data_IF_508689786173
#
_entry.id   IF_508689786173
#
_cell.length_a   1.000
_cell.length_b   1.000
_cell.length_c   1.000
_cell.angle_alpha   90.00
_cell.angle_beta   90.00
_cell.angle_gamma   90.00
#
_symmetry.space_group_name_H-M   'P 1'
#
loop_
_entity.id
_entity.type
_entity.pdbx_description
1 polymer ?
#
# COMPACT_ATOMS: atom_id res chain seq x y z
N UNK A 1 -58.56 -44.97 -23.44
CA UNK A 1 -57.59 -45.17 -22.37
C UNK A 1 -55.94 -45.26 -22.47
N UNK A 2 -55.33 -44.37 -21.95
CA UNK A 2 -53.71 -43.97 -22.02
C UNK A 2 -53.08 -44.62 -23.24
N UNK A 3 -52.58 -42.98 -23.41
CA UNK A 3 -51.32 -42.84 -24.69
C UNK A 3 -50.15 -43.17 -23.32
N UNK A 4 -48.88 -43.68 -24.34
CA UNK A 4 -47.93 -43.60 -23.76
C UNK A 4 -47.03 -42.42 -23.87
N UNK A 5 -46.24 -41.49 -23.24
CA UNK A 5 -45.43 -40.46 -23.23
C UNK A 5 -44.64 -40.17 -21.89
N UNK A 6 -43.76 -40.59 -21.90
CA UNK A 6 -41.88 -40.21 -22.02
C UNK A 6 -41.87 -39.70 -20.55
N UNK A 7 -40.83 -40.66 -20.22
CA UNK A 7 -40.18 -40.67 -18.69
C UNK A 7 -38.87 -39.47 -18.57
N UNK A 8 -39.84 -38.33 -18.52
CA UNK A 8 -38.17 -37.15 -17.98
C UNK A 8 -37.49 -37.36 -17.81
N UNK A 9 -36.18 -37.30 -17.91
CA UNK A 9 -34.94 -37.57 -17.33
C UNK A 9 -34.95 -35.77 -16.55
N UNK A 10 -34.32 -36.34 -15.22
CA UNK A 10 -33.95 -35.10 -13.99
C UNK A 10 -32.63 -34.53 -14.87
N UNK A 11 -32.80 -33.03 -14.73
CA UNK A 11 -32.08 -32.15 -14.76
C UNK A 11 -31.03 -32.33 -13.66
N UNK A 12 -29.69 -32.40 -13.70
CA UNK A 12 -28.56 -32.18 -12.69
C UNK A 12 -28.21 -31.01 -12.66
N UNK A 13 -29.02 -30.83 -10.97
CA UNK A 13 -28.17 -29.30 -10.39
C UNK A 13 -27.05 -28.97 -10.20
N UNK A 14 -26.62 -28.57 -11.13
CA UNK A 14 -24.76 -28.06 -10.88
C UNK A 14 -24.76 -26.86 -9.86
N UNK A 15 -24.57 -27.10 -8.67
CA UNK A 15 -24.52 -25.47 -7.69
C UNK A 15 -23.87 -24.99 -8.35
N UNK A 16 -23.75 -23.52 -8.97
CA UNK A 16 -23.02 -22.62 -8.64
C UNK A 16 -21.82 -22.56 -8.04
N UNK A 17 -20.94 -22.42 -7.88
CA UNK A 17 -19.41 -22.02 -7.51
C UNK A 17 -19.49 -20.50 -7.56
N UNK A 18 -20.00 -20.09 -6.67
CA UNK A 18 -19.50 -18.64 -6.23
C UNK A 18 -17.84 -18.34 -6.54
N UNK A 19 -17.22 -17.64 -7.86
CA UNK A 19 -16.02 -17.04 -7.81
C UNK A 19 -15.61 -17.19 -6.43
N UNK A 20 -14.31 -17.92 -6.43
CA UNK A 20 -13.16 -17.04 -5.20
C UNK A 20 -12.64 -15.99 -5.38
N UNK A 21 -12.13 -14.94 -4.57
CA UNK A 21 -11.83 -14.10 -4.48
C UNK A 21 -10.31 -14.18 -5.51
N UNK A 22 -10.00 -13.96 -6.53
CA UNK A 22 -8.44 -13.94 -6.75
C UNK A 22 -7.84 -12.64 -6.12
N UNK A 23 -6.68 -13.07 -5.45
CA UNK A 23 -5.88 -11.97 -4.88
C UNK A 23 -5.21 -11.28 -5.78
N UNK A 24 -5.78 -9.77 -5.62
CA UNK A 24 -5.59 -8.60 -5.98
C UNK A 24 -4.06 -8.29 -6.55
N UNK A 25 -3.18 -7.72 -7.42
CA UNK A 25 -2.31 -7.72 -7.62
C UNK A 25 -1.41 -6.26 -7.26
N UNK A 26 -2.70 -5.58 -6.71
CA UNK A 26 -2.80 -4.56 -5.50
C UNK A 26 -1.83 -4.61 -4.33
N UNK A 27 -1.21 -3.36 -3.90
CA UNK A 27 -0.62 -3.90 -2.59
C UNK A 27 -1.03 -2.35 -2.04
N UNK A 28 -1.78 -2.44 -0.60
CA UNK A 28 -2.53 -1.43 0.00
C UNK A 28 -1.16 -0.77 0.67
N UNK A 29 -1.66 0.31 1.17
CA UNK A 29 -0.59 0.78 2.47
C UNK A 29 -0.54 0.38 3.64
N UNK A 30 -1.67 -0.20 4.00
CA UNK A 30 -1.53 -1.66 5.22
C UNK A 30 -1.07 -2.80 5.02
N UNK A 31 -0.86 -3.56 3.73
CA UNK A 31 -0.14 -4.37 3.18
C UNK A 31 0.69 -4.35 3.31
N UNK A 32 1.18 -3.31 2.87
CA UNK A 32 2.64 -3.01 2.82
C UNK A 32 3.56 -2.67 3.80
N UNK A 33 3.12 -2.19 4.98
CA UNK A 33 3.46 -2.37 6.22
C UNK A 33 3.67 -3.12 6.98
N UNK A 34 2.41 -4.05 6.94
CA UNK A 34 2.25 -5.46 7.75
C UNK A 34 3.34 -6.02 7.19
N UNK A 35 3.68 -6.33 5.71
CA UNK A 35 5.07 -6.92 4.69
C UNK A 35 6.36 -6.79 5.43
N UNK A 36 6.64 -5.44 5.71
CA UNK A 36 7.63 -4.62 6.32
C UNK A 36 7.79 -5.07 7.64
N UNK A 37 7.09 -4.58 8.22
CA UNK A 37 6.85 -5.56 9.31
C UNK A 37 7.12 -7.14 9.96
N UNK A 38 6.63 -8.16 9.42
CA UNK A 38 6.86 -8.86 8.93
C UNK A 38 8.60 -9.12 8.65
N UNK A 39 9.28 -8.46 7.81
CA UNK A 39 10.29 -8.74 7.29
C UNK A 39 11.32 -8.29 8.21
N UNK A 40 10.97 -7.34 9.06
CA UNK A 40 12.64 -6.41 9.32
C UNK A 40 12.04 -6.08 10.77
N UNK A 41 11.15 -6.61 11.39
CA UNK A 41 10.58 -5.38 12.50
C UNK A 41 11.46 -6.24 13.91
N UNK A 42 11.70 -6.96 14.22
CA UNK A 42 12.58 -7.34 15.98
C UNK A 42 14.30 -6.25 15.67
N UNK A 43 14.57 -6.71 14.13
CA UNK A 43 15.98 -5.51 14.34
C UNK A 43 15.94 -4.60 14.22
N UNK A 44 14.83 -3.60 13.68
CA UNK A 44 14.17 -2.56 13.21
C UNK A 44 13.87 -1.62 15.05
N UNK A 45 13.11 -2.58 15.92
CA UNK A 45 13.06 -1.78 16.92
C UNK A 45 14.36 -2.14 17.88
N UNK A 46 15.06 -2.97 17.98
CA UNK A 46 16.65 -3.64 18.18
C UNK A 46 17.41 -1.98 18.20
N UNK A 47 17.53 -1.62 17.03
CA UNK A 47 17.97 -1.01 16.24
C UNK A 47 17.49 0.58 16.41
N UNK A 48 16.29 0.66 16.70
CA UNK A 48 15.49 1.77 17.57
C UNK A 48 15.59 3.04 16.14
N UNK A 49 14.61 4.29 16.94
CA UNK A 49 13.73 5.11 16.36
C UNK A 49 15.12 6.50 15.38
N UNK A 50 15.88 6.32 16.01
CA UNK A 50 17.85 7.12 15.71
C UNK A 50 17.90 6.77 14.63
N UNK A 51 18.61 4.99 15.05
CA UNK A 51 18.97 4.56 14.01
C UNK A 51 18.49 4.17 12.60
N UNK A 52 17.01 4.29 12.77
CA UNK A 52 16.27 3.71 11.55
C UNK A 52 16.14 4.94 11.01
N UNK A 53 16.04 6.54 11.70
CA UNK A 53 15.63 7.75 10.77
C UNK A 53 17.33 7.77 9.97
N UNK A 54 18.40 7.49 10.38
CA UNK A 54 19.42 7.30 10.07
C UNK A 54 19.48 6.76 8.79
N UNK A 55 18.85 5.75 8.57
CA UNK A 55 18.62 4.09 7.50
C UNK A 55 18.30 5.11 6.50
N UNK A 56 16.74 6.05 6.99
CA UNK A 56 15.92 6.59 5.79
C UNK A 56 16.82 7.89 5.46
N UNK A 57 17.21 8.68 5.74
CA UNK A 57 18.01 9.53 5.30
C UNK A 57 18.80 9.33 4.30
N UNK A 58 20.01 8.28 4.38
CA UNK A 58 20.53 7.52 3.46
C UNK A 58 19.59 7.33 2.32
N UNK A 59 18.86 6.25 1.97
CA UNK A 59 17.97 6.21 0.99
C UNK A 59 17.41 7.66 -0.11
N UNK A 60 17.09 8.34 1.14
CA UNK A 60 16.74 10.02 0.80
C UNK A 60 17.94 10.90 0.02
N UNK A 61 19.50 10.39 0.36
CA UNK A 61 20.42 10.69 -0.08
C UNK A 61 20.52 9.93 -1.95
N UNK A 62 20.32 8.57 -1.61
CA UNK A 62 20.57 7.76 -2.83
C UNK A 62 19.70 8.18 -4.20
N UNK A 63 17.82 8.35 -3.82
CA UNK A 63 17.08 9.10 -4.43
C UNK A 63 17.59 10.18 -4.91
N UNK A 64 18.08 11.44 -4.29
CA UNK A 64 18.80 12.53 -4.48
C UNK A 64 19.61 12.19 -5.83
N UNK A 65 20.63 10.84 -5.64
CA UNK A 65 21.61 10.73 -6.79
C UNK A 65 20.86 10.38 -7.93
N UNK A 66 19.54 9.52 -7.29
CA UNK A 66 18.92 8.27 -9.22
C UNK A 66 18.53 9.69 -9.64
N UNK A 67 17.93 10.74 -9.27
CA UNK A 67 16.84 12.00 -9.83
C UNK A 67 17.83 12.60 -10.60
N UNK A 68 19.57 13.33 -9.93
CA UNK A 68 20.39 13.78 -11.02
C UNK A 68 20.79 13.27 -11.82
N UNK A 69 21.06 12.06 -12.13
CA UNK A 69 22.11 11.28 -13.01
C UNK A 69 21.82 9.59 -13.32
N UNK A 70 20.60 9.13 -12.28
CA UNK A 70 20.28 7.63 -12.54
C UNK A 70 19.24 7.35 -13.85
N UNK A 71 19.20 5.76 -14.00
CA UNK A 71 18.51 5.25 -14.96
C UNK A 71 16.95 5.60 -14.67
N UNK A 72 15.89 5.30 -15.61
CA UNK A 72 14.53 5.52 -14.93
C UNK A 72 14.31 3.67 -13.52
N UNK A 73 14.97 3.42 -14.18
CA UNK A 73 14.73 1.64 -12.93
C UNK A 73 15.70 2.27 -11.88
N UNK A 74 16.89 2.81 -11.82
CA UNK A 74 17.60 3.46 -10.46
C UNK A 74 16.37 4.55 -9.70
N UNK A 75 15.76 5.14 -10.69
CA UNK A 75 14.73 6.59 -9.61
C UNK A 75 13.69 5.07 -9.09
N UNK A 76 12.89 4.70 -9.54
CA UNK A 76 12.03 3.49 -9.26
C UNK A 76 12.61 2.92 -8.06
N UNK A 77 13.76 2.09 -8.26
CA UNK A 77 14.06 1.41 -7.03
C UNK A 77 14.59 2.84 -5.89
N UNK A 78 14.92 3.54 -5.82
CA UNK A 78 14.65 4.52 -4.63
C UNK A 78 13.85 5.15 -4.49
N UNK A 79 12.84 4.94 -5.01
CA UNK A 79 11.67 5.79 -4.83
C UNK A 79 10.67 4.94 -3.81
N UNK A 80 11.25 3.20 -4.10
CA UNK A 80 10.98 2.44 -3.24
C UNK A 80 11.07 1.63 -2.42
N UNK A 81 12.77 2.17 -2.33
CA UNK A 81 13.34 2.54 -0.42
C UNK A 81 13.12 3.27 0.38
N UNK A 82 13.30 4.68 -0.20
CA UNK A 82 12.63 5.54 0.73
C UNK A 82 11.48 5.38 1.16
N UNK A 83 10.24 4.82 0.17
CA UNK A 83 8.81 4.20 0.99
C UNK A 83 9.19 3.08 1.59
N UNK A 84 10.20 2.00 1.84
CA UNK A 84 10.21 0.77 2.63
C UNK A 84 10.67 1.09 4.22
N UNK A 85 11.95 2.23 3.79
CA UNK A 85 12.13 2.59 5.27
C UNK A 85 11.74 3.84 6.08
N UNK A 86 10.80 4.73 5.49
CA UNK A 86 9.27 5.26 5.44
C UNK A 86 8.77 4.44 6.37
N UNK A 87 8.29 3.16 6.02
CA UNK A 87 7.35 2.29 6.31
C UNK A 87 8.13 1.55 7.58
N UNK A 88 9.44 1.51 7.77
CA UNK A 88 10.28 0.78 8.79
C UNK A 88 9.94 1.46 9.74
N UNK A 89 10.39 2.63 9.89
CA UNK A 89 10.28 4.16 10.70
C UNK A 89 8.63 4.28 12.20
N UNK A 90 7.94 3.97 10.97
CA UNK A 90 6.78 4.41 11.24
C UNK A 90 6.22 2.69 11.73
N UNK A 91 6.72 1.67 11.23
CA UNK A 91 6.69 0.36 12.56
C UNK A 91 7.56 0.55 13.48
N UNK A 92 8.59 1.02 14.21
CA UNK A 92 9.19 1.37 15.21
C UNK A 92 8.84 2.47 16.45
N UNK A 93 7.72 3.21 15.37
CA UNK A 93 6.78 4.20 16.08
C UNK A 93 5.74 4.39 16.74
N UNK A 94 5.37 2.75 16.02
CA UNK A 94 3.93 2.43 16.63
C UNK A 94 3.18 3.42 15.88
N UNK A 95 3.33 4.03 14.38
CA UNK A 95 2.19 4.75 13.67
C UNK A 95 1.57 3.77 12.71
N UNK A 96 0.24 3.91 12.86
CA UNK A 96 -0.44 3.43 11.81
C UNK A 96 -0.53 4.15 10.53
N UNK A 97 -0.14 3.81 9.43
CA UNK A 97 0.37 5.14 8.07
C UNK A 97 -1.41 5.02 7.41
N UNK A 98 -1.78 3.98 7.55
CA UNK A 98 -3.55 3.78 6.32
C UNK A 98 -4.24 5.28 7.58
N UNK A 99 -4.23 4.84 8.73
CA UNK A 99 -5.06 5.88 9.86
C UNK A 99 -4.10 7.50 9.24
N UNK A 100 -2.69 7.68 9.81
CA UNK A 100 -2.37 8.94 9.51
C UNK A 100 -2.63 9.48 8.07
N UNK A 101 -2.68 8.64 7.06
CA UNK A 101 -2.90 8.83 5.95
C UNK A 101 -4.45 9.41 5.20
N UNK A 102 -4.95 8.87 6.11
CA UNK A 102 -6.55 8.92 6.15
C UNK A 102 -7.02 10.12 6.65
N UNK A 103 -6.45 10.25 8.10
CA UNK A 103 -6.89 11.41 8.86
C UNK A 103 -6.54 12.77 7.99
N UNK A 104 -5.42 12.48 7.67
CA UNK A 104 -4.71 13.83 6.84
C UNK A 104 -5.37 14.63 5.53
N UNK A 105 -5.51 13.11 4.90
CA UNK A 105 -5.40 13.74 3.12
C UNK A 105 -6.67 12.84 2.40
N UNK A 106 -7.52 11.99 3.56
CA UNK A 106 -8.53 10.87 2.96
C UNK A 106 -9.67 12.20 2.54
N UNK A 107 -10.16 13.23 3.26
CA UNK A 107 -10.84 14.33 2.22
C UNK A 107 -10.89 14.88 1.91
N UNK A 108 -9.73 15.09 1.13
CA UNK A 108 -8.87 16.54 0.31
C UNK A 108 -8.13 16.99 1.02
N UNK A 109 -7.48 18.46 0.61
CA UNK A 109 -6.28 19.31 1.20
C UNK A 109 -6.41 19.66 1.99
N UNK A 110 -5.83 19.44 3.57
CA UNK A 110 -5.85 19.69 4.41
C UNK A 110 -6.09 21.35 5.01
N UNK A 111 -5.44 22.28 4.20
CA UNK A 111 -5.55 23.71 4.38
C UNK A 111 -7.08 23.81 3.81
N UNK A 112 -7.72 23.96 2.64
CA UNK A 112 -8.35 24.37 2.41
C UNK A 112 -9.95 23.33 1.91
N UNK A 113 -9.86 22.40 2.62
CA UNK A 113 -10.55 21.18 2.56
C UNK A 113 -11.21 20.84 1.03
N UNK A 114 -10.74 20.84 -0.11
CA UNK A 114 -11.09 20.91 -1.93
C UNK A 114 -10.63 19.92 -1.98
N UNK A 115 -10.96 18.93 -2.93
CA UNK A 115 -10.61 17.41 -2.93
C UNK A 115 -9.09 18.02 -4.45
N UNK A 116 -9.22 19.30 -4.99
CA UNK A 116 -8.49 19.66 -5.73
C UNK A 116 -7.87 21.26 -5.02
N UNK A 117 -6.79 21.18 -4.94
CA UNK A 117 -6.21 22.27 -3.96
C UNK A 117 -6.08 22.82 -4.47
N UNK A 118 -6.43 24.72 -3.44
CA UNK A 118 -6.32 26.00 -4.43
C UNK A 118 -5.67 26.91 -3.40
N UNK A 119 -4.72 26.70 -2.14
CA UNK A 119 -3.87 27.19 -1.36
C UNK A 119 -3.29 27.83 -2.00
N UNK A 120 -2.85 29.37 -1.85
CA UNK A 120 -1.48 29.59 -2.44
C UNK A 120 -0.10 28.85 -2.68
N UNK A 121 0.56 29.04 -3.07
CA UNK A 121 1.78 28.50 -3.38
C UNK A 121 3.02 28.84 -2.33
N UNK A 122 2.42 29.86 -1.71
CA UNK A 122 3.56 29.99 -0.60
C UNK A 122 3.11 29.50 0.64
N UNK A 123 2.35 28.67 0.68
CA UNK A 123 2.05 27.81 2.20
C UNK A 123 2.71 26.13 1.81
N UNK A 124 2.20 25.22 3.14
CA UNK A 124 2.14 24.04 3.12
C UNK A 124 0.64 24.00 2.25
N UNK A 125 0.59 23.04 2.01
CA UNK A 125 -0.80 22.42 1.30
C UNK A 125 -1.87 22.12 2.46
#
# INVERSE_FOLDING_TARGET
MGNLDKIAMTEDHVPSRTPEPTPSAEITISDFQRLIRNMYHEKDVARGIEGTFMWLVAEIGELAEALRNGTREQRAEEFADVIAWLTTIANVAEVDLTEALRHKYGQGCPGCGKFVCVCPDSGKP
#
